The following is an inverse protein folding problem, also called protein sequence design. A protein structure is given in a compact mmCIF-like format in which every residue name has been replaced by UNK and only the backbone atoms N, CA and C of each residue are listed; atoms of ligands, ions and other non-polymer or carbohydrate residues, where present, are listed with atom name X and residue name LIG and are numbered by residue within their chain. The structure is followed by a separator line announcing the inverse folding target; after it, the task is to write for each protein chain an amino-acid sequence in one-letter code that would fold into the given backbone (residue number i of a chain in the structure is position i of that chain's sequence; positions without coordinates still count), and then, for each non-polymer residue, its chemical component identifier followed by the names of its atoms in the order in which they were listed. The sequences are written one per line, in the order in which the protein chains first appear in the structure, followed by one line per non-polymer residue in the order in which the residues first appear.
data_IF_437353312561
#
_entry.id   IF_437353312561
#
_cell.length_a   1.000
_cell.length_b   1.000
_cell.length_c   1.000
_cell.angle_alpha   90.00
_cell.angle_beta   90.00
_cell.angle_gamma   90.00
#
_symmetry.space_group_name_H-M   'P 1'
#
loop_
_entity.id
_entity.type
_entity.pdbx_description
1 polymer ?
#
# COMPACT_ATOMS: atom_id res chain seq x y z
N UNK A 1 5.10 -13.03 13.85
CA UNK A 1 5.96 -12.68 12.40
C UNK A 1 5.28 -12.50 10.97
N UNK A 2 5.74 -10.94 11.23
CA UNK A 2 4.60 -10.16 9.95
C UNK A 2 5.29 -10.30 8.83
N UNK A 3 6.12 -11.68 8.39
CA UNK A 3 6.96 -11.59 7.09
C UNK A 3 6.34 -12.30 6.16
N UNK A 4 4.60 -12.36 6.66
CA UNK A 4 3.71 -13.14 5.48
C UNK A 4 3.31 -12.60 4.79
N UNK A 5 2.88 -10.99 5.08
CA UNK A 5 2.29 -10.56 4.41
C UNK A 5 3.39 -9.01 3.64
N UNK A 6 4.51 -9.33 3.92
CA UNK A 6 5.31 -8.77 2.57
C UNK A 6 4.92 -9.08 1.20
N UNK A 7 5.29 -7.67 0.37
CA UNK A 7 5.30 -7.89 -0.96
C UNK A 7 6.70 -8.23 -1.49
N UNK A 8 6.85 -9.18 -2.18
CA UNK A 8 8.27 -9.32 -2.83
C UNK A 8 9.07 -8.16 -3.91
N UNK A 9 9.78 -8.00 -3.65
CA UNK A 9 10.54 -6.76 -4.56
C UNK A 9 9.84 -6.39 -6.35
N UNK A 10 9.98 -8.50 -6.88
CA UNK A 10 9.43 -8.80 -7.61
C UNK A 10 8.02 -9.10 -8.07
N UNK A 11 7.41 -8.61 -6.47
CA UNK A 11 5.98 -9.42 -6.34
C UNK A 11 4.81 -8.19 -7.68
N UNK A 12 4.02 -8.77 -7.51
CA UNK A 12 2.77 -8.01 -8.32
C UNK A 12 2.12 -7.65 -7.12
N UNK A 13 2.25 -6.15 -7.18
CA UNK A 13 1.69 -5.06 -6.64
C UNK A 13 0.01 -5.50 -6.39
N UNK A 14 -0.66 -5.18 -7.26
CA UNK A 14 -1.97 -5.76 -7.79
C UNK A 14 -2.48 -6.72 -7.14
N UNK A 15 -2.07 -8.27 -7.21
CA UNK A 15 -2.27 -9.52 -6.33
C UNK A 15 -2.55 -8.56 -4.54
N UNK A 16 -1.02 -8.19 -4.36
CA UNK A 16 -0.44 -8.24 -3.43
C UNK A 16 -1.97 -7.38 -2.18
N UNK A 17 -2.05 -6.00 -3.29
CA UNK A 17 -3.17 -5.23 -2.68
C UNK A 17 -4.83 -5.91 -2.19
N UNK A 18 -4.99 -6.38 -3.14
CA UNK A 18 -6.34 -7.53 -3.52
C UNK A 18 -6.18 -8.60 -2.25
N UNK A 19 -4.92 -9.03 -1.67
CA UNK A 19 -5.04 -9.87 -0.54
C UNK A 19 -5.10 -9.31 0.35
N UNK A 20 -4.51 -7.85 0.65
CA UNK A 20 -4.79 -7.01 2.10
C UNK A 20 -6.07 -6.54 2.09
N UNK A 21 -7.24 -5.81 1.04
CA UNK A 21 -8.53 -5.51 0.97
C UNK A 21 -9.22 -7.18 1.13
N UNK A 22 -9.30 -8.12 0.62
CA UNK A 22 -9.85 -9.26 1.28
C UNK A 22 -9.47 -10.11 2.68
N UNK A 23 -8.32 -9.82 3.20
CA UNK A 23 -8.30 -9.80 5.00
C UNK A 23 -8.64 -8.74 5.65
N UNK A 24 -8.31 -7.49 5.43
CA UNK A 24 -9.58 -6.45 5.78
C UNK A 24 -10.93 -6.92 5.98
N UNK A 25 -11.61 -7.46 4.57
CA UNK A 25 -12.69 -7.60 4.80
C UNK A 25 -13.12 -8.97 5.56
N UNK A 26 -12.56 -9.69 5.68
CA UNK A 26 -12.49 -11.28 6.87
C UNK A 26 -12.60 -10.81 7.83
N UNK A 27 -11.66 -9.52 7.90
CA UNK A 27 -11.65 -9.30 9.35
C UNK A 27 -12.71 -8.07 10.13
N UNK A 28 -13.48 -7.57 8.84
CA UNK A 28 -14.63 -6.87 8.82
C UNK A 28 -16.09 -7.66 9.34
N UNK A 29 -15.81 -8.71 8.85
CA UNK A 29 -17.00 -10.03 8.89
C UNK A 29 -16.90 -10.37 10.78
N UNK A 30 -15.66 -10.47 10.88
CA UNK A 30 -15.65 -11.04 12.47
C UNK A 30 -15.48 -9.23 13.21
N UNK A 31 -16.06 -8.69 13.03
CA UNK A 31 -16.44 -7.38 13.60
C UNK A 31 -14.59 -6.55 14.29
N UNK A 32 -14.08 -7.03 13.60
CA UNK A 32 -12.39 -6.60 14.10
C UNK A 32 -11.49 -5.72 12.69
N UNK A 33 -12.51 -5.25 12.17
CA UNK A 33 -12.36 -4.00 10.44
C UNK A 33 -10.63 -3.73 11.43
N UNK A 34 -9.91 -3.33 11.00
CA UNK A 34 -8.77 -2.34 11.17
C UNK A 34 -9.34 -0.54 10.74
N UNK A 35 -9.07 0.28 11.39
CA UNK A 35 -9.46 1.83 11.12
C UNK A 35 -8.57 2.20 9.78
N UNK A 36 -9.06 2.99 9.04
CA UNK A 36 -8.48 3.61 7.72
C UNK A 36 -7.01 3.38 7.87
N UNK A 37 -6.63 4.56 8.85
CA UNK A 37 -5.41 4.69 9.78
C UNK A 37 -4.14 3.63 9.73
N UNK A 38 -5.04 2.61 10.51
CA UNK A 38 -4.10 1.37 11.03
C UNK A 38 -4.14 0.44 9.54
N UNK A 39 -4.96 0.62 8.71
CA UNK A 39 -4.68 -0.20 7.31
C UNK A 39 -3.58 0.56 6.55
N UNK A 40 -3.89 1.48 6.42
CA UNK A 40 -2.25 2.19 5.80
C UNK A 40 -0.91 2.53 6.29
N UNK A 41 -1.33 2.13 7.96
CA UNK A 41 0.39 1.50 8.21
C UNK A 41 0.51 -0.13 8.06
N UNK A 42 -0.25 -0.98 8.01
CA UNK A 42 -0.15 -2.42 7.51
C UNK A 42 0.33 -1.82 5.85
N UNK A 43 -0.42 -1.63 5.39
CA UNK A 43 -0.08 -1.17 3.97
C UNK A 43 1.66 -1.08 3.94
N UNK A 44 1.91 0.71 3.78
CA UNK A 44 3.30 0.77 4.26
C UNK A 44 3.80 0.16 4.74
N UNK A 45 3.87 -0.91 5.76
CA UNK A 45 4.78 -2.03 6.32
C UNK A 45 4.82 -3.25 5.48
N UNK A 46 3.92 -3.48 4.51
CA UNK A 46 3.91 -4.58 3.76
C UNK A 46 4.36 -4.41 2.20
N UNK A 47 4.89 -3.17 1.65
CA UNK A 47 5.46 -2.93 1.01
C UNK A 47 7.28 -3.15 0.29
N UNK A 48 7.51 -3.62 -0.50
CA UNK A 48 8.98 -3.65 -0.77
C UNK A 48 9.68 -2.64 -0.66
N UNK A 49 11.11 -2.68 -0.04
CA UNK A 49 12.09 -1.56 0.66
C UNK A 49 11.96 -0.28 -0.65
N UNK A 50 11.75 -1.17 -1.96
CA UNK A 50 12.22 -0.41 -2.91
C UNK A 50 10.92 0.59 -3.28
N UNK A 51 9.93 0.95 -2.45
CA UNK A 51 9.06 1.93 -2.54
C UNK A 51 9.46 2.91 -1.42
N UNK A 52 10.37 2.85 -0.80
CA UNK A 52 10.58 3.90 0.59
C UNK A 52 10.44 5.65 0.23
N UNK A 53 11.49 5.10 -0.87
CA UNK A 53 11.56 7.04 -1.51
C UNK A 53 10.10 7.68 -2.24
N UNK A 54 9.14 6.77 -2.02
CA UNK A 54 7.86 6.85 -2.99
C UNK A 54 6.48 7.17 -1.74
N UNK A 55 6.90 6.40 -0.99
CA UNK A 55 5.92 6.38 0.66
C UNK A 55 6.58 7.75 1.51
N UNK A 56 7.70 8.13 1.15
CA UNK A 56 8.19 8.86 2.03
C UNK A 56 7.61 10.59 1.59
N UNK A 57 7.95 10.31 -0.20
CA UNK A 57 6.83 11.94 -0.74
C UNK A 57 5.13 11.91 -1.02
N UNK A 58 4.74 10.49 -0.71
CA UNK A 58 3.10 10.50 -0.67
C UNK A 58 2.89 11.33 1.06
N UNK A 59 3.46 10.66 2.33
CA UNK A 59 4.07 11.02 3.12
C UNK A 59 3.79 12.46 3.48
N UNK A 60 5.11 13.38 2.82
CA UNK A 60 5.73 14.57 2.64
C UNK A 60 4.20 15.54 2.11
N UNK A 61 3.82 14.99 1.41
CA UNK A 61 2.53 15.97 0.63
C UNK A 61 1.44 15.61 1.79
N UNK A 62 1.11 14.74 1.46
CA UNK A 62 -0.55 14.73 2.68
C UNK A 62 -0.09 15.51 3.91
N UNK A 63 1.09 15.77 4.67
CA UNK A 63 1.39 16.70 5.75
C UNK A 63 1.81 18.10 5.17
N UNK A 64 2.07 18.66 4.20
CA UNK A 64 1.98 19.48 3.53
C UNK A 64 0.78 20.38 3.00
N UNK A 65 -0.45 19.49 2.51
CA UNK A 65 -1.39 19.76 1.82
C UNK A 65 -2.49 19.54 3.70
N UNK A 66 -2.23 19.25 4.47
CA UNK A 66 -3.08 18.94 5.99
C UNK A 66 -4.14 18.02 5.39
N UNK A 67 -3.91 17.53 4.30
CA UNK A 67 -4.48 15.89 3.55
C UNK A 67 -4.30 14.87 4.73
N UNK A 68 -5.59 14.12 5.18
CA UNK A 68 -5.13 12.62 5.97
C UNK A 68 -5.29 11.50 4.40
N UNK A 69 -4.00 11.01 4.77
CA UNK A 69 -3.72 9.75 3.99
C UNK A 69 -4.47 9.17 4.11
N UNK A 70 -5.26 8.23 3.18
CA UNK A 70 -6.25 7.44 3.37
C UNK A 70 -6.00 6.16 2.94
N UNK A 71 -6.04 5.07 2.89
CA UNK A 71 -5.88 3.56 2.65
C UNK A 71 -5.69 3.40 0.98
N UNK A 72 -6.63 4.21 0.69
CA UNK A 72 -7.28 4.01 -0.92
C UNK A 72 -5.81 4.76 -1.71
N UNK A 73 -5.94 6.18 -1.16
CA UNK A 73 -5.04 7.12 -1.62
C UNK A 73 -3.28 6.43 -1.83
N UNK A 74 -3.08 6.16 -0.69
CA UNK A 74 -2.03 5.35 -1.10
C UNK A 74 -1.96 3.98 -2.02
N UNK A 75 -2.69 3.43 -2.04
CA UNK A 75 -3.08 2.06 -3.02
C UNK A 75 -2.97 2.41 -3.99
N UNK A 76 -3.90 3.68 -4.77
CA UNK A 76 -3.71 3.88 -6.06
C UNK A 76 -2.52 5.05 -6.47
N UNK A 77 -1.92 5.69 -5.61
CA UNK A 77 -0.45 6.62 -5.77
C UNK A 77 0.48 4.96 -5.97
N UNK A 78 0.21 4.18 -5.40
CA UNK A 78 1.41 2.75 -5.32
C UNK A 78 1.24 2.13 -6.77
N UNK A 79 -0.23 1.93 -7.19
CA UNK A 79 -0.31 1.30 -8.41
C UNK A 79 0.11 2.16 -9.54
N UNK A 80 -0.22 3.09 -9.40
CA UNK A 80 0.22 4.43 -10.54
C UNK A 80 1.89 4.48 -10.40
N UNK A 81 2.80 4.43 -9.98
CA UNK A 81 3.88 4.04 -9.72
C UNK A 81 4.41 2.67 -10.13
N UNK A 82 3.97 1.58 -9.82
CA UNK A 82 4.09 0.12 -10.48
C UNK A 82 4.09 0.24 -11.99
N UNK A 83 2.76 0.82 -12.43
CA UNK A 83 2.58 0.83 -13.68
C UNK A 83 3.44 1.88 -14.54
N UNK A 84 3.61 2.98 -13.82
CA UNK A 84 4.89 3.91 -14.79
C UNK A 84 6.07 2.91 -14.82
N UNK A 85 6.76 2.22 -13.42
CA UNK A 85 8.05 1.67 -13.52
C UNK A 85 7.88 -0.10 -14.53
N UNK A 86 6.65 -0.44 -14.80
CA UNK A 86 6.57 -1.50 -15.74
C UNK A 86 6.60 -1.18 -17.48
N UNK A 87 6.23 0.03 -17.64
CA UNK A 87 6.20 0.82 -19.06
C UNK A 87 7.35 1.01 -19.32
N UNK A 88 8.14 1.66 -18.27
CA UNK A 88 9.82 1.65 -18.44
C UNK A 88 10.66 0.53 -18.78
N UNK A 89 10.30 -0.12 -17.95
CA UNK A 89 11.35 -1.58 -18.94
C UNK A 89 10.97 -2.22 -19.90
N UNK A 90 9.64 -1.94 -20.16
CA UNK A 90 9.53 -2.33 -21.96
C UNK A 90 10.47 -1.66 -22.79
N UNK A 91 11.25 -0.63 -22.68
CA UNK A 91 11.85 -0.36 -23.92
C UNK A 91 13.27 -0.90 -23.91
#
# INVERSE_FOLDING_TARGET
KMQALRCNEKGNMQEHFDKLRTLREQLALMGQAPTDKSFTVIIIGSLPTSYDPQISAITALAKISSATLTSDALIEAIQDDYDRRAAKTKK
#
